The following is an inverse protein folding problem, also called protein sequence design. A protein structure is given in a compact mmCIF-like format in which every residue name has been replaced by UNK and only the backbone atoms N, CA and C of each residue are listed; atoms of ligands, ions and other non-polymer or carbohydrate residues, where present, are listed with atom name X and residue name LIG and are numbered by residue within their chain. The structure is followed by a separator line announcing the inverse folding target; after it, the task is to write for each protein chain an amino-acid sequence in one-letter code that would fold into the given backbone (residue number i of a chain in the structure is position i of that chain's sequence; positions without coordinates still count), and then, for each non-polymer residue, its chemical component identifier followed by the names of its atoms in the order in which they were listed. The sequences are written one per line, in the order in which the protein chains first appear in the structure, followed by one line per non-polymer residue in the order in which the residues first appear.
data_IF_918347827198
#
_entry.id   IF_918347827198
#
_cell.length_a   1.000
_cell.length_b   1.000
_cell.length_c   1.000
_cell.angle_alpha   90.00
_cell.angle_beta   90.00
_cell.angle_gamma   90.00
#
_symmetry.space_group_name_H-M   'P 1'
#
loop_
_entity.id
_entity.type
_entity.pdbx_description
1 polymer ?
#
# COMPACT_ATOMS: atom_id res chain seq x y z
N UNK A 1 3.19 21.59 -0.48
CA UNK A 1 3.28 20.00 -0.53
C UNK A 1 1.46 19.98 -0.68
N UNK A 2 1.09 18.51 -0.96
CA UNK A 2 -0.22 18.08 -1.08
C UNK A 2 -0.70 18.24 0.53
N UNK A 3 -2.33 18.95 1.11
CA UNK A 3 -2.90 18.81 2.22
C UNK A 3 -3.57 17.92 1.97
N UNK A 4 -3.46 16.77 3.46
CA UNK A 4 -4.62 15.79 3.70
C UNK A 4 -5.33 16.48 5.20
N UNK A 5 -5.11 17.41 5.92
CA UNK A 5 -6.11 17.76 6.56
C UNK A 5 -7.05 17.56 7.04
N UNK A 6 -7.81 17.13 7.76
CA UNK A 6 -9.14 16.57 8.22
C UNK A 6 -9.27 15.31 7.54
N UNK A 7 -8.60 14.46 6.92
CA UNK A 7 -8.80 13.22 6.18
C UNK A 7 -8.54 12.55 6.94
N UNK A 8 -9.33 10.97 6.93
CA UNK A 8 -8.97 9.63 7.67
C UNK A 8 -8.90 8.99 6.88
N UNK A 9 -6.80 8.25 6.92
CA UNK A 9 -6.63 7.31 6.18
C UNK A 9 -6.42 6.19 6.83
N UNK A 10 -6.75 5.15 6.02
CA UNK A 10 -6.41 3.73 6.63
C UNK A 10 -5.11 3.57 5.65
N UNK A 11 -4.26 2.60 6.46
CA UNK A 11 -2.41 1.92 5.59
C UNK A 11 -2.74 0.92 6.29
N UNK A 12 -2.40 -0.33 5.51
CA UNK A 12 -2.21 -1.68 5.72
C UNK A 12 -1.01 -2.34 5.79
N UNK A 13 0.09 -2.75 6.75
CA UNK A 13 1.09 -2.78 6.61
C UNK A 13 1.56 -1.66 6.98
N UNK A 14 1.74 -1.16 7.75
CA UNK A 14 1.81 0.30 8.62
C UNK A 14 3.02 0.15 9.45
N UNK A 15 3.76 -1.32 9.88
CA UNK A 15 4.28 -0.86 11.24
C UNK A 15 6.20 -0.93 10.70
N UNK A 16 5.90 -1.51 9.36
CA UNK A 16 7.16 -1.21 8.91
C UNK A 16 7.52 -1.02 7.81
N UNK A 17 8.44 -0.12 7.30
CA UNK A 17 9.15 -0.05 5.97
C UNK A 17 8.23 0.79 5.20
N UNK A 18 7.74 0.31 3.94
CA UNK A 18 7.02 1.32 2.90
C UNK A 18 5.77 2.04 3.67
N UNK A 19 5.26 0.73 4.52
CA UNK A 19 3.53 1.56 5.17
C UNK A 19 3.99 2.20 5.91
N UNK A 20 5.14 2.23 7.17
CA UNK A 20 5.21 2.87 8.24
C UNK A 20 5.91 4.48 7.63
N UNK A 21 7.00 4.30 6.57
CA UNK A 21 6.86 5.40 5.64
C UNK A 21 5.81 6.53 4.88
N UNK A 22 4.95 5.69 4.56
CA UNK A 22 3.36 5.99 4.19
C UNK A 22 2.91 7.24 5.28
N UNK A 23 2.57 6.20 6.22
CA UNK A 23 2.13 6.78 7.68
C UNK A 23 2.16 7.99 8.09
N UNK A 24 3.92 8.20 7.71
CA UNK A 24 5.00 9.39 8.60
C UNK A 24 4.65 10.68 7.51
N UNK A 25 4.44 10.44 6.38
CA UNK A 25 4.27 11.07 5.46
C UNK A 25 3.16 11.81 5.19
N UNK A 26 1.79 10.95 5.83
CA UNK A 26 0.11 11.17 5.48
C UNK A 26 0.19 12.31 6.95
N UNK A 27 0.81 11.34 7.94
CA UNK A 27 0.41 12.84 9.32
C UNK A 27 1.25 13.55 9.15
N UNK A 28 2.39 14.09 8.56
CA UNK A 28 3.14 15.07 8.20
C UNK A 28 1.81 16.02 7.15
N UNK A 29 1.30 15.51 6.65
CA UNK A 29 0.69 15.71 5.84
C UNK A 29 -1.17 16.31 6.12
N UNK A 30 -1.35 16.20 7.49
CA UNK A 30 -2.48 16.42 8.09
C UNK A 30 -3.54 15.62 8.58
N UNK A 31 -3.16 14.30 7.83
CA UNK A 31 -4.26 12.96 7.97
C UNK A 31 -4.26 12.31 9.22
N UNK A 32 -5.02 12.28 9.81
CA UNK A 32 -5.39 11.00 11.04
C UNK A 32 -5.33 9.42 10.47
N UNK A 33 -4.18 8.97 10.85
CA UNK A 33 -3.83 7.92 9.82
C UNK A 33 -4.32 6.48 11.30
N UNK A 34 -5.26 5.64 10.77
CA UNK A 34 -5.42 4.12 11.54
C UNK A 34 -4.33 3.31 10.47
N UNK A 35 -3.17 3.30 11.52
CA UNK A 35 -2.08 2.33 10.98
C UNK A 35 -3.11 0.39 11.39
N UNK A 36 -2.72 -0.11 10.11
CA UNK A 36 -3.28 -1.77 10.43
C UNK A 36 -2.16 -2.49 9.99
N UNK A 37 -1.78 -3.56 10.89
CA UNK A 37 -1.24 -4.48 10.36
C UNK A 37 -1.53 -5.89 11.84
N UNK A 38 -0.80 -6.56 11.25
CA UNK A 38 -0.93 -8.10 11.99
C UNK A 38 0.09 -8.42 13.30
N UNK A 39 1.59 -7.30 13.24
CA UNK A 39 2.23 -7.04 14.17
C UNK A 39 2.01 -6.44 15.56
N UNK A 40 2.81 -6.34 16.38
CA UNK A 40 2.29 -5.87 17.70
C UNK A 40 3.49 -4.77 17.44
N UNK A 41 4.42 -4.62 16.62
CA UNK A 41 5.48 -3.59 16.02
C UNK A 41 4.75 -2.35 15.68
N UNK A 42 3.32 -2.37 15.25
CA UNK A 42 2.71 -1.85 14.72
C UNK A 42 2.15 -0.42 15.89
N UNK A 43 2.16 -0.68 17.33
CA UNK A 43 2.12 0.29 17.95
C UNK A 43 3.15 0.89 18.52
N UNK A 44 4.08 0.23 18.67
CA UNK A 44 5.17 0.96 18.50
C UNK A 44 5.58 2.20 17.48
N UNK A 45 5.12 2.00 16.48
CA UNK A 45 5.32 2.56 15.02
C UNK A 45 4.87 4.04 15.35
N UNK A 46 3.02 3.25 15.67
CA UNK A 46 2.16 4.37 15.93
C UNK A 46 2.84 5.38 16.67
N UNK A 47 3.09 4.86 18.19
CA UNK A 47 3.48 5.67 19.28
C UNK A 47 4.71 6.77 19.00
N UNK A 48 5.66 6.18 18.16
CA UNK A 48 7.01 7.05 17.94
C UNK A 48 6.43 7.83 16.60
N UNK A 49 5.19 7.71 16.04
CA UNK A 49 4.87 9.05 15.23
C UNK A 49 3.92 9.92 15.54
N UNK A 50 3.38 9.86 16.39
CA UNK A 50 2.58 10.38 17.33
C UNK A 50 3.36 11.18 18.29
N UNK A 51 4.52 11.03 18.72
CA UNK A 51 5.30 11.73 19.81
C UNK A 51 6.32 12.57 18.77
N UNK A 52 5.82 12.65 17.81
CA UNK A 52 6.36 13.84 16.69
C UNK A 52 5.55 14.42 16.47
N UNK A 53 4.38 14.31 17.12
CA UNK A 53 3.38 15.25 16.45
C UNK A 53 1.82 14.46 15.44
N UNK A 54 2.36 13.94 14.85
CA UNK A 54 1.64 12.88 13.72
C UNK A 54 -0.32 12.67 14.68
N UNK A 55 -0.92 12.85 13.72
CA UNK A 55 -2.33 11.94 14.42
C UNK A 55 -2.60 10.36 13.84
N UNK A 56 -2.13 9.55 14.59
CA UNK A 56 -2.02 8.15 14.34
C UNK A 56 -2.45 7.41 15.60
N UNK A 57 -3.21 6.34 15.07
CA UNK A 57 -3.50 5.19 15.85
C UNK A 57 -3.00 3.92 15.54
N UNK A 58 -3.13 2.94 16.62
CA UNK A 58 -2.48 1.17 16.07
C UNK A 58 -3.93 0.69 16.05
N UNK A 59 -4.42 -0.31 14.79
CA UNK A 59 -5.07 -0.85 14.87
C UNK A 59 -4.90 -2.75 14.51
N UNK A 60 -4.69 -3.68 15.10
CA UNK A 60 -4.54 -4.96 14.80
C UNK A 60 -5.28 -5.56 13.98
N UNK A 61 -4.80 -5.60 12.59
CA UNK A 61 -6.09 -5.82 11.97
C UNK A 61 -5.32 -7.20 10.88
N UNK A 62 -6.12 -8.20 10.93
CA UNK A 62 -5.70 -9.33 9.46
C UNK A 62 -6.72 -9.03 8.25
N UNK A 63 -5.99 -8.71 7.87
CA UNK A 63 -6.83 -7.85 6.50
C UNK A 63 -7.28 -9.14 5.50
N UNK A 64 -7.13 -10.24 5.86
CA UNK A 64 -7.34 -11.58 5.08
C UNK A 64 -8.81 -12.23 6.18
N UNK A 65 -9.03 -11.73 7.08
CA UNK A 65 -10.40 -11.61 7.86
C UNK A 65 -11.02 -10.63 7.73
N UNK A 66 -12.57 -10.80 6.67
CA UNK A 66 -13.67 -9.96 6.59
C UNK A 66 -14.16 -9.67 7.98
N UNK A 67 -14.39 -10.19 8.95
CA UNK A 67 -14.91 -9.87 10.03
C UNK A 67 -13.82 -8.70 11.19
N UNK A 68 -12.64 -9.37 11.28
CA UNK A 68 -11.55 -8.19 11.65
C UNK A 68 -11.23 -6.79 10.90
N UNK A 69 -11.85 -6.79 9.82
CA UNK A 69 -11.10 -5.85 8.93
C UNK A 69 -12.66 -5.08 9.13
N UNK A 70 -14.33 -5.42 9.34
CA UNK A 70 -15.45 -4.74 9.48
C UNK A 70 -15.25 -4.25 10.47
N UNK A 71 -15.05 -4.74 12.05
CA UNK A 71 -14.94 -4.18 13.21
C UNK A 71 -13.85 -3.43 13.17
N UNK A 72 -12.68 -3.52 12.59
CA UNK A 72 -12.07 -2.43 12.04
C UNK A 72 -12.70 -0.96 11.75
N UNK A 73 -13.35 -1.02 10.86
CA UNK A 73 -14.20 -0.21 9.67
C UNK A 73 -15.07 0.63 10.58
N UNK A 74 -15.82 -0.39 11.20
CA UNK A 74 -16.96 0.47 12.37
C UNK A 74 -16.57 1.01 13.63
N UNK A 75 -15.16 0.72 14.24
CA UNK A 75 -14.49 1.43 15.20
C UNK A 75 -14.04 2.48 14.52
N UNK A 76 -13.52 2.60 13.64
CA UNK A 76 -13.17 4.24 12.45
C UNK A 76 -14.48 5.16 12.43
N UNK A 77 -15.33 4.56 11.70
CA UNK A 77 -16.45 5.09 11.54
C UNK A 77 -17.36 5.50 12.54
N UNK A 78 -17.27 5.25 13.69
CA UNK A 78 -17.74 5.14 15.46
C UNK A 78 -17.30 6.23 15.29
N UNK A 79 -15.76 6.65 15.51
CA UNK A 79 -14.90 7.44 16.46
C UNK A 79 -14.86 8.96 15.32
N UNK A 80 -14.77 8.66 13.89
CA UNK A 80 -14.22 9.79 13.31
C UNK A 80 -15.15 10.04 12.08
N UNK A 81 -16.63 9.44 11.91
CA UNK A 81 -17.64 9.55 11.08
C UNK A 81 -17.44 9.69 9.44
N UNK A 82 -16.07 9.29 8.69
CA UNK A 82 -15.93 8.73 8.00
C UNK A 82 -14.49 8.06 7.99
N UNK A 83 -14.40 7.46 6.11
CA UNK A 83 -12.98 6.77 5.64
C UNK A 83 -12.33 8.02 4.57
N UNK A 84 -11.63 8.66 4.22
CA UNK A 84 -11.02 8.76 3.27
C UNK A 84 -10.55 8.51 2.28
N UNK A 85 -9.60 7.55 2.76
CA UNK A 85 -8.51 6.84 2.37
C UNK A 85 -7.84 5.85 2.66
N UNK A 86 -7.91 4.75 1.40
CA UNK A 86 -7.59 3.68 1.85
C UNK A 86 -6.05 2.65 1.39
N UNK A 87 -4.94 2.88 1.74
CA UNK A 87 -4.05 2.25 1.49
C UNK A 87 -3.72 0.78 1.41
N UNK A 88 -3.93 -0.05 0.85
CA UNK A 88 -3.58 -1.42 0.66
C UNK A 88 -2.19 -1.73 0.06
N UNK A 89 -1.47 -1.40 1.18
CA UNK A 89 -0.02 -1.98 1.32
C UNK A 89 0.51 -3.03 1.29
N UNK A 90 0.08 -3.65 2.40
CA UNK A 90 0.01 -5.32 3.35
C UNK A 90 0.79 -6.12 2.22
N UNK A 91 1.76 -7.01 1.73
CA UNK A 91 1.72 -7.69 1.46
C UNK A 91 3.19 -8.89 2.29
N UNK A 92 2.97 -9.49 1.32
CA UNK A 92 4.34 -10.93 1.50
C UNK A 92 4.79 -11.44 0.16
N UNK A 93 6.22 -12.28 0.51
CA UNK A 93 6.65 -12.79 -0.32
C UNK A 93 6.78 -14.13 0.29
N UNK A 94 6.81 -15.34 -0.79
CA UNK A 94 7.26 -16.36 -0.40
C UNK A 94 8.27 -16.98 -1.73
N UNK A 95 9.67 -16.73 -1.64
CA UNK A 95 10.15 -16.97 -2.96
C UNK A 95 10.29 -18.47 -3.01
N UNK A 96 10.45 -18.90 -4.28
CA UNK A 96 10.65 -20.40 -4.69
C UNK A 96 10.27 -20.20 -6.04
N UNK A 97 11.37 -21.50 -6.28
CA UNK A 97 11.80 -21.98 -8.36
C UNK A 97 10.13 -22.88 -8.15
N UNK A 98 9.27 -22.38 -9.36
CA UNK A 98 8.29 -22.67 -9.63
C UNK A 98 7.89 -24.50 -9.54
N UNK A 99 8.84 -24.70 -9.95
CA UNK A 99 8.80 -26.72 -9.66
C UNK A 99 9.12 -26.97 -8.06
N UNK A 100 8.98 -26.22 -7.28
CA UNK A 100 9.41 -26.47 -5.82
C UNK A 100 8.21 -25.81 -5.10
N UNK A 101 7.85 -24.56 -5.84
CA UNK A 101 6.94 -24.01 -4.97
C UNK A 101 5.45 -24.78 -4.48
N UNK A 102 4.84 -24.72 -3.48
CA UNK A 102 4.27 -25.42 -2.60
C UNK A 102 2.72 -25.02 -3.04
N UNK A 103 1.78 -25.11 -2.89
CA UNK A 103 0.17 -24.50 -2.75
C UNK A 103 0.10 -23.90 -1.64
N UNK A 104 0.87 -24.30 -0.73
CA UNK A 104 0.79 -23.34 0.71
C UNK A 104 1.32 -21.81 0.30
N UNK A 105 2.35 -21.83 -0.40
CA UNK A 105 3.20 -20.77 -0.36
C UNK A 105 2.96 -20.34 -1.46
N UNK A 106 2.19 -20.79 -2.58
CA UNK A 106 1.21 -19.97 -3.47
C UNK A 106 -0.10 -19.00 -2.95
N UNK A 107 -1.13 -20.24 -2.49
CA UNK A 107 -2.18 -19.79 -1.90
C UNK A 107 -1.85 -18.39 -1.01
N UNK A 108 -0.80 -18.86 0.35
CA UNK A 108 -0.85 -17.65 1.24
C UNK A 108 -0.58 -16.08 0.41
N UNK A 109 0.37 -16.40 -0.11
CA UNK A 109 0.76 -14.70 -1.22
C UNK A 109 -0.66 -14.37 -1.63
N UNK A 110 -1.47 -15.14 -2.54
CA UNK A 110 -2.91 -15.00 -3.35
C UNK A 110 -3.62 -14.24 -2.57
N UNK A 111 -3.77 -15.06 -0.92
CA UNK A 111 -4.82 -14.43 -0.02
C UNK A 111 -4.15 -13.09 0.63
N UNK A 112 -2.61 -12.97 1.26
CA UNK A 112 -2.44 -11.72 1.36
C UNK A 112 -2.83 -10.42 0.56
N UNK A 113 -2.16 -10.76 -0.27
CA UNK A 113 -2.06 -9.26 -1.47
C UNK A 113 -2.93 -9.11 -2.61
N UNK A 114 -3.75 -10.00 -2.54
CA UNK A 114 -4.98 -9.96 -3.67
C UNK A 114 -5.88 -10.09 -3.10
N UNK A 115 -6.32 -11.20 -2.43
CA UNK A 115 -7.51 -11.21 -2.11
C UNK A 115 -8.13 -10.45 -0.72
N UNK A 116 -7.36 -9.82 -0.09
CA UNK A 116 -7.31 -8.90 0.67
C UNK A 116 -7.36 -7.98 0.21
N UNK A 117 -7.13 -6.93 -0.95
CA UNK A 117 -7.72 -5.87 -1.87
C UNK A 117 -8.77 -6.11 -2.04
N UNK A 118 -10.02 -7.27 -2.23
CA UNK A 118 -11.12 -6.69 -2.30
C UNK A 118 -11.87 -7.05 -0.64
N UNK A 119 -11.53 -7.81 0.41
CA UNK A 119 -11.54 -7.63 1.69
C UNK A 119 -11.88 -5.89 2.14
N UNK A 120 -10.52 -5.37 2.35
CA UNK A 120 -10.63 -3.86 2.76
C UNK A 120 -11.41 -3.04 1.98
N UNK A 121 -11.56 -3.59 0.50
CA UNK A 121 -12.12 -1.77 -0.24
C UNK A 121 -13.73 -2.03 -0.06
N UNK A 122 -13.93 -3.59 -0.25
CA UNK A 122 -15.30 -3.36 0.02
C UNK A 122 -15.81 -3.36 1.40
N UNK A 123 -15.54 -3.65 2.38
CA UNK A 123 -15.57 -2.63 3.72
C UNK A 123 -15.64 -0.76 3.45
N UNK A 124 -14.71 -0.47 2.80
CA UNK A 124 -14.67 1.13 3.09
C UNK A 124 -15.43 2.26 1.94
N UNK A 125 -15.62 1.22 0.71
CA UNK A 125 -16.68 1.82 0.06
C UNK A 125 -17.73 2.13 0.36
N UNK A 126 -18.47 1.20 0.85
CA UNK A 126 -19.76 2.07 1.03
C UNK A 126 -19.81 3.30 1.55
N UNK A 127 -19.18 4.09 2.87
CA UNK A 127 -18.97 4.84 3.05
C UNK A 127 -18.01 5.83 2.48
N UNK A 128 -17.17 5.64 1.65
CA UNK A 128 -16.58 6.15 0.94
C UNK A 128 -17.83 6.90 -0.35
N UNK A 129 -18.74 5.57 -0.79
CA UNK A 129 -20.34 6.14 -1.44
C UNK A 129 -20.62 7.40 -0.79
N UNK A 130 -21.23 6.99 -0.28
CA UNK A 130 -22.11 7.49 1.06
C UNK A 130 -21.58 9.34 0.77
N UNK A 131 -20.26 9.29 2.01
CA UNK A 131 -19.38 10.78 1.32
C UNK A 131 -19.68 10.89 0.28
N UNK A 132 -19.54 10.61 -0.63
CA UNK A 132 -19.24 10.83 -2.45
C UNK A 132 -17.77 11.51 -2.35
N UNK A 133 -17.00 10.86 -1.72
CA UNK A 133 -15.12 10.92 -1.87
C UNK A 133 -14.49 9.94 -1.40
N UNK A 134 -13.42 9.21 -2.12
CA UNK A 134 -12.64 8.53 -1.81
C UNK A 134 -11.56 8.52 -2.43
N UNK A 135 -10.49 7.94 -1.72
CA UNK A 135 -8.87 7.58 -2.56
C UNK A 135 -8.64 6.21 -2.07
N UNK A 136 -8.55 4.91 -2.83
CA UNK A 136 -8.05 3.81 -2.92
C UNK A 136 -6.83 3.74 -3.71
N UNK A 137 -5.68 2.98 -2.78
CA UNK A 137 -4.43 3.30 -3.76
C UNK A 137 -3.80 1.96 -2.91
N UNK A 138 -3.18 0.89 -4.11
CA UNK A 138 -3.24 -0.33 -3.74
C UNK A 138 -1.36 -0.49 -4.24
N UNK A 139 -0.58 -1.06 -3.54
CA UNK A 139 0.65 -1.03 -3.50
C UNK A 139 1.03 -2.40 -4.90
N UNK A 140 1.21 -2.70 -6.08
CA UNK A 140 1.83 -3.16 -7.30
C UNK A 140 3.18 -3.43 -6.78
N UNK A 141 3.69 -3.43 -7.72
CA UNK A 141 5.63 -3.86 -7.99
C UNK A 141 6.08 -3.63 -9.27
N UNK A 142 7.15 -3.26 -10.02
CA UNK A 142 7.97 -3.69 -10.62
C UNK A 142 7.78 -5.09 -11.49
N UNK A 143 7.81 -6.19 -10.57
CA UNK A 143 7.83 -7.29 -10.89
C UNK A 143 6.57 -7.86 -10.86
N UNK A 144 5.56 -7.22 -10.70
CA UNK A 144 3.85 -7.22 -11.68
C UNK A 144 4.20 -7.50 -13.18
N UNK A 145 4.91 -6.31 -13.72
CA UNK A 145 5.01 -6.42 -15.25
C UNK A 145 6.18 -6.89 -15.76
N UNK A 146 7.57 -7.05 -15.04
CA UNK A 146 8.52 -7.61 -15.29
C UNK A 146 8.91 -9.17 -14.87
N UNK A 147 8.03 -9.94 -13.56
CA UNK A 147 8.55 -10.88 -13.50
C UNK A 147 9.78 -10.39 -12.75
N UNK A 148 10.40 -11.59 -11.94
CA UNK A 148 11.52 -12.18 -11.20
C UNK A 148 11.70 -13.47 -10.90
N UNK A 149 12.64 -14.14 -11.22
CA UNK A 149 12.66 -15.50 -10.76
C UNK A 149 12.57 -15.87 -8.97
N UNK A 150 11.76 -17.34 -9.34
CA UNK A 150 11.17 -17.49 -8.08
C UNK A 150 10.01 -16.67 -7.07
N UNK A 151 9.25 -15.95 -8.28
CA UNK A 151 8.01 -15.18 -7.75
C UNK A 151 6.94 -15.12 -8.36
N UNK A 152 6.91 -16.58 -9.17
CA UNK A 152 5.69 -16.50 -9.94
C UNK A 152 4.23 -16.45 -9.13
N UNK A 153 3.77 -16.08 -7.81
CA UNK A 153 3.04 -16.33 -6.67
C UNK A 153 2.87 -14.52 -6.64
N UNK A 154 4.24 -13.95 -6.28
CA UNK A 154 3.68 -12.17 -6.26
C UNK A 154 3.54 -11.65 -7.31
N UNK A 155 4.50 -12.01 -8.26
CA UNK A 155 3.95 -11.60 -9.74
C UNK A 155 3.16 -11.51 -10.22
N UNK A 156 2.29 -12.57 -10.08
CA UNK A 156 0.94 -12.85 -10.01
C UNK A 156 0.01 -11.89 -9.44
N UNK A 157 0.24 -11.66 -8.21
CA UNK A 157 -0.77 -11.04 -7.39
C UNK A 157 -0.32 -9.85 -7.65
N UNK A 158 0.42 -8.85 -8.23
CA UNK A 158 1.30 -7.31 -8.33
C UNK A 158 0.33 -7.17 -9.41
N UNK A 159 1.07 -8.00 -10.41
CA UNK A 159 0.34 -7.91 -11.86
C UNK A 159 -1.24 -7.82 -11.45
N UNK A 160 -1.97 -8.47 -10.91
CA UNK A 160 -4.09 -8.85 -10.35
C UNK A 160 -4.11 -7.37 -9.72
N UNK A 161 -3.59 -6.36 -8.86
CA UNK A 161 -3.51 -5.41 -8.37
C UNK A 161 -3.95 -4.83 -9.33
N UNK A 162 -3.58 -4.53 -10.39
CA UNK A 162 -3.18 -3.20 -11.81
C UNK A 162 -4.38 -3.76 -12.72
N UNK A 163 -5.10 -5.09 -12.26
CA UNK A 163 -6.56 -5.62 -13.45
C UNK A 163 -7.33 -5.18 -12.16
N UNK A 164 -7.13 -5.44 -10.90
CA UNK A 164 -8.54 -4.96 -10.19
C UNK A 164 -8.94 -2.98 -9.92
N UNK A 165 -7.34 -2.69 -10.26
CA UNK A 165 -7.39 -1.18 -10.21
C UNK A 165 -7.76 -0.39 -11.49
N UNK A 166 -7.95 -0.88 -12.75
CA UNK A 166 -8.70 -0.97 -14.00
C UNK A 166 -9.99 -1.14 -13.75
N UNK A 167 -10.53 -2.68 -13.11
CA UNK A 167 -11.74 -2.53 -13.40
C UNK A 167 -12.42 -1.98 -12.00
N UNK A 168 -12.11 -1.51 -10.96
CA UNK A 168 -12.73 -0.84 -9.93
C UNK A 168 -12.96 0.47 -10.10
N UNK A 169 -12.15 1.06 -11.02
CA UNK A 169 -12.42 2.59 -10.99
C UNK A 169 -13.39 2.81 -11.78
N UNK A 170 -13.57 2.10 -12.71
CA UNK A 170 -15.28 2.43 -13.55
C UNK A 170 -16.13 2.28 -12.94
N UNK A 171 -16.43 1.20 -11.46
CA UNK A 171 -17.63 1.27 -11.27
C UNK A 171 -17.85 2.11 -10.31
N UNK A 172 -16.70 2.88 -9.17
CA UNK A 172 -16.77 3.68 -8.66
C UNK A 172 -16.80 5.06 -8.50
N UNK A 173 -15.93 5.46 -9.84
CA UNK A 173 -15.42 6.76 -10.12
C UNK A 173 -16.81 7.31 -10.24
N UNK A 174 -18.18 7.39 -10.46
CA UNK A 174 -19.33 8.27 -10.50
C UNK A 174 -19.70 8.70 -8.86
N UNK A 175 -19.16 8.10 -7.84
CA UNK A 175 -19.07 8.43 -6.52
C UNK A 175 -18.02 9.53 -5.87
N UNK A 176 -17.04 9.89 -6.82
CA UNK A 176 -15.83 10.53 -6.46
C UNK A 176 -15.01 9.82 -6.16
N UNK A 177 -15.21 8.41 -5.75
CA UNK A 177 -13.87 7.74 -5.69
C UNK A 177 -12.99 7.49 -6.71
N UNK A 178 -11.73 8.10 -6.46
CA UNK A 178 -10.43 7.13 -7.64
C UNK A 178 -9.94 6.02 -6.99
N UNK A 179 -9.15 5.04 -7.82
CA UNK A 179 -9.07 4.07 -7.16
C UNK A 179 -7.44 3.72 -8.33
N UNK A 180 -6.40 3.95 -7.95
CA UNK A 180 -5.25 3.68 -8.81
C UNK A 180 -3.75 2.82 -7.71
N UNK A 181 -2.82 2.19 -8.46
CA UNK A 181 -1.73 2.05 -7.71
C UNK A 181 -0.71 2.47 -7.86
N UNK A 182 0.39 2.20 -7.15
CA UNK A 182 2.00 2.21 -7.14
C UNK A 182 2.35 1.23 -7.52
N UNK A 183 3.78 1.38 -8.47
CA UNK A 183 4.47 0.40 -8.56
C UNK A 183 5.88 0.51 -8.00
N UNK A 184 6.52 0.41 -6.73
CA UNK A 184 7.62 0.02 -6.30
C UNK A 184 8.50 -0.40 -7.13
N UNK A 185 9.65 0.14 -7.06
CA UNK A 185 10.95 -0.48 -7.54
C UNK A 185 12.20 -1.10 -6.63
N UNK A 186 13.19 -0.83 -6.58
CA UNK A 186 13.92 -1.28 -5.47
C UNK A 186 14.20 -0.34 -4.58
N UNK A 187 13.41 -0.57 -3.03
CA UNK A 187 13.37 0.33 -1.92
C UNK A 187 14.22 -0.24 -0.87
N UNK A 188 14.79 0.69 -0.06
CA UNK A 188 15.52 0.20 0.55
C UNK A 188 14.45 -0.44 1.93
N UNK A 189 14.80 -1.35 2.63
CA UNK A 189 13.77 -2.20 3.50
C UNK A 189 15.16 -2.88 4.36
N UNK A 190 14.65 -3.16 5.35
CA UNK A 190 15.55 -4.50 6.65
C UNK A 190 16.15 -5.65 5.50
N UNK A 191 15.00 -6.05 4.71
CA UNK A 191 15.86 -6.64 3.44
C UNK A 191 16.58 -6.67 2.80
N UNK A 192 16.69 -4.94 2.08
CA UNK A 192 17.94 -4.97 1.39
C UNK A 192 19.18 -4.72 2.39
N UNK A 193 18.75 -4.27 3.61
CA UNK A 193 20.24 -3.62 4.86
C UNK A 193 20.89 -5.53 5.27
N UNK A 194 20.14 -6.27 4.96
CA UNK A 194 20.59 -7.67 5.28
C UNK A 194 21.48 -8.13 3.57
N UNK A 195 21.53 -7.56 2.59
CA UNK A 195 21.86 -7.92 1.39
C UNK A 195 23.23 -8.09 1.31
N UNK A 196 24.54 -8.65 0.40
CA UNK A 196 25.30 -8.09 -0.10
C UNK A 196 25.95 -7.08 -0.72
N UNK A 197 26.65 -6.01 -0.18
CA UNK A 197 27.03 -4.71 -1.00
C UNK A 197 27.61 -4.95 -2.42
N UNK A 198 27.78 -6.29 -3.30
CA UNK A 198 27.54 -5.95 -4.64
C UNK A 198 26.53 -6.59 -5.57
N UNK A 199 25.12 -7.08 -4.39
CA UNK A 199 24.16 -7.09 -5.08
C UNK A 199 23.22 -6.07 -5.30
N UNK A 200 23.51 -4.84 -3.69
CA UNK A 200 23.15 -3.64 -3.87
C UNK A 200 23.32 -3.30 -5.13
N UNK A 201 25.02 -2.71 -5.13
CA UNK A 201 25.68 -2.04 -6.40
C UNK A 201 25.58 -2.25 -7.70
N UNK A 202 24.99 -3.52 -7.61
CA UNK A 202 24.75 -4.74 -9.28
C UNK A 202 22.95 -3.96 -9.06
N UNK A 203 22.04 -3.75 -8.20
CA UNK A 203 20.82 -3.56 -8.48
C UNK A 203 20.84 -1.82 -8.75
N UNK A 204 21.36 -1.26 -8.09
CA UNK A 204 21.40 0.54 -7.91
C UNK A 204 22.11 0.45 -9.41
N UNK A 205 22.95 -0.04 -10.50
CA UNK A 205 23.48 -0.04 -11.42
C UNK A 205 22.27 0.16 -12.50
N UNK A 206 21.08 -0.74 -12.53
CA UNK A 206 20.26 -0.55 -13.12
C UNK A 206 19.43 0.34 -13.16
N UNK A 207 19.27 1.38 -12.10
CA UNK A 207 18.28 2.42 -11.82
C UNK A 207 19.01 3.63 -12.33
N UNK A 208 18.25 4.15 -13.56
CA UNK A 208 18.89 5.62 -14.27
C UNK A 208 18.90 6.65 -13.52
N UNK A 209 18.01 6.65 -11.74
CA UNK A 209 17.94 7.72 -10.73
C UNK A 209 19.26 7.84 -10.51
N UNK A 210 20.25 6.46 -9.98
CA UNK A 210 21.62 6.33 -9.36
C UNK A 210 21.57 5.84 -8.25
N UNK A 211 20.06 5.63 -7.12
CA UNK A 211 19.92 4.99 -5.98
C UNK A 211 18.60 4.39 -5.93
N UNK A 212 18.70 3.42 -5.06
CA UNK A 212 17.80 2.96 -4.21
C UNK A 212 16.55 3.90 -3.50
N UNK A 213 15.46 3.41 -4.06
CA UNK A 213 14.51 4.31 -2.94
C UNK A 213 14.41 4.22 -1.71
N UNK A 214 13.69 4.99 -0.83
CA UNK A 214 13.62 4.91 0.20
C UNK A 214 11.68 5.22 0.68
N UNK A 215 11.64 4.55 1.61
CA UNK A 215 10.05 4.73 1.99
C UNK A 215 9.49 6.05 2.12
N UNK A 216 10.04 7.12 2.28
CA UNK A 216 9.46 8.11 2.28
C UNK A 216 9.20 8.74 0.86
N UNK A 217 10.37 8.23 -0.59
CA UNK A 217 9.95 8.28 -1.34
C UNK A 217 8.51 7.97 -1.89
N UNK A 218 8.21 6.55 -1.40
CA UNK A 218 7.03 5.97 -1.75
C UNK A 218 5.88 6.70 -0.83
N UNK A 219 6.35 7.00 0.33
CA UNK A 219 4.88 7.87 1.28
C UNK A 219 4.56 8.90 -0.15
N UNK A 220 5.69 9.79 -0.65
CA UNK A 220 4.96 11.10 -1.55
C UNK A 220 4.43 10.56 -2.36
N UNK A 221 4.55 9.58 -3.29
CA UNK A 221 3.85 9.01 -4.22
C UNK A 221 3.02 8.53 -4.34
N UNK A 222 2.30 8.07 -2.56
CA UNK A 222 1.03 7.65 -2.22
C UNK A 222 -0.02 9.21 -1.95
N UNK A 223 0.85 10.12 -1.33
CA UNK A 223 0.16 11.26 -0.82
C UNK A 223 -0.13 12.03 -2.22
N UNK A 224 0.86 12.15 -3.18
CA UNK A 224 0.17 12.71 -4.51
C UNK A 224 -1.09 11.96 -5.38
N UNK A 225 -0.92 10.79 -5.30
CA UNK A 225 -2.84 9.94 -5.74
C UNK A 225 -3.48 9.89 -4.63
N UNK A 226 -3.21 10.43 -2.91
CA UNK A 226 -4.19 10.57 -2.10
C UNK A 226 -4.95 12.11 -2.19
N UNK A 227 -4.33 13.10 -2.45
CA UNK A 227 -4.94 14.01 -2.42
C UNK A 227 -5.78 14.37 -3.20
N UNK A 228 -6.02 15.80 -3.10
CA UNK A 228 -7.23 16.53 -3.85
C UNK A 228 -7.30 16.51 -4.79
N UNK A 229 -5.84 16.95 -5.35
CA UNK A 229 -5.24 17.64 -6.68
C UNK A 229 -5.34 16.32 -7.93
N UNK A 230 -5.22 15.39 -7.30
CA UNK A 230 -5.21 13.92 -7.99
C UNK A 230 -6.87 13.54 -8.28
N UNK A 231 -7.58 14.30 -8.06
CA UNK A 231 -9.00 13.95 -8.35
C UNK A 231 -9.80 13.85 -9.83
N UNK A 232 -8.68 13.86 -10.85
CA UNK A 232 -8.95 13.09 -11.74
C UNK A 232 -8.27 12.19 -12.24
N UNK A 233 -7.17 11.79 -11.63
CA UNK A 233 -6.75 10.49 -12.23
C UNK A 233 -6.69 9.05 -11.31
N UNK A 234 -7.27 8.01 -12.53
CA UNK A 234 -7.98 7.15 -11.85
C UNK A 234 -7.60 6.25 -12.75
N UNK A 235 -7.88 4.69 -12.47
CA UNK A 235 -7.17 3.71 -12.96
C UNK A 235 -5.96 3.32 -13.44
N UNK A 236 -4.65 4.05 -13.05
CA UNK A 236 -3.33 4.69 -13.50
C UNK A 236 -2.52 3.20 -12.01
N UNK A 237 -1.60 2.65 -13.08
CA UNK A 237 -0.36 2.45 -12.12
C UNK A 237 0.78 3.57 -11.97
N UNK A 238 0.96 4.03 -11.07
CA UNK A 238 2.18 4.99 -11.12
C UNK A 238 3.56 3.59 -10.75
N UNK A 239 4.17 4.24 -11.88
CA UNK A 239 5.62 3.13 -11.43
C UNK A 239 6.78 4.43 -11.03
N UNK A 240 6.89 4.15 -9.61
CA UNK A 240 7.66 4.71 -8.36
C UNK A 240 9.20 4.24 -8.29
N UNK A 241 9.82 3.53 -9.41
CA UNK A 241 10.93 2.62 -9.62
C UNK A 241 11.94 3.57 -9.97
N UNK A 242 12.47 4.90 -10.10
CA UNK A 242 13.62 5.14 -10.81
C UNK A 242 14.27 5.76 -11.84
N UNK A 243 13.11 5.16 -12.75
CA UNK A 243 13.85 4.56 -14.41
C UNK A 243 14.17 3.05 -14.91
N UNK A 244 14.27 2.19 -13.46
CA UNK A 244 14.75 1.02 -13.84
C UNK A 244 13.68 0.27 -14.68
N UNK A 245 12.26 0.73 -15.13
CA UNK A 245 11.01 0.32 -15.35
C UNK A 245 10.21 0.77 -16.11
N UNK A 246 11.26 1.58 -17.55
CA UNK A 246 9.76 3.08 -17.93
C UNK A 246 8.80 2.17 -18.55
N UNK A 247 7.53 2.67 -18.24
CA UNK A 247 6.45 2.25 -19.16
C UNK A 247 5.84 3.71 -19.45
#
# INVERSE_FOLDING_TARGET
MYSLEGQIAIITGGARGIGEGICEIFCKAGATVALWDVLDAGEETANRISSNGGSIFFQKVDITSPESVGNAVEEIISKHGKIDILINNAGIIRDRSFLKMTSEEWNTVINVNLNALFVTSQAVLPHMREAGYGRIISASSINGFQGAFGQANYAATKAGVSGFTRALCKEVGRFGVTVNAVAPGFIKSAMSDSMPEEIIKAGVAQIPVGRIGTAEDMGYSYLFLASKEAGFISGITLHANGGAMPM
#
